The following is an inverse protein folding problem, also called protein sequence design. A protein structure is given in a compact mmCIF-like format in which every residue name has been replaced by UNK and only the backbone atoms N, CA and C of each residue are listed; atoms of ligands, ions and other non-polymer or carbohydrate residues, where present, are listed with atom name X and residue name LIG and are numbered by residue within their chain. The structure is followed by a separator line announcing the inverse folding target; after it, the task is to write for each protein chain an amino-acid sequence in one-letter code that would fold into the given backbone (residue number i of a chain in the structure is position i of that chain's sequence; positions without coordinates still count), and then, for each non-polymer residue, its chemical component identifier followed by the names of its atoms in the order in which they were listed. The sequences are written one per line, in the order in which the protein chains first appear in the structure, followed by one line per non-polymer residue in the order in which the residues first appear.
data_IF_065761349249
#
_entry.id   IF_065761349249
#
_cell.length_a   1.000
_cell.length_b   1.000
_cell.length_c   1.000
_cell.angle_alpha   90.00
_cell.angle_beta   90.00
_cell.angle_gamma   90.00
#
_symmetry.space_group_name_H-M   'P 1'
#
loop_
_entity.id
_entity.type
_entity.pdbx_description
1 polymer ?
#
# COMPACT_ATOMS: atom_id res chain seq x y z
N UNK A 1 31.92 35.19 5.94
CA UNK A 1 30.26 34.95 6.52
C UNK A 1 29.51 34.48 5.65
N UNK A 2 28.84 33.23 5.86
CA UNK A 2 27.65 33.34 5.17
C UNK A 2 26.34 33.41 6.35
N UNK A 3 25.39 33.95 5.23
CA UNK A 3 24.22 35.09 6.64
C UNK A 3 23.73 34.05 6.24
N UNK A 4 23.13 34.10 7.73
CA UNK A 4 21.94 32.99 8.33
C UNK A 4 20.66 33.70 7.55
N UNK A 5 19.74 34.01 7.03
CA UNK A 5 18.47 34.49 6.73
C UNK A 5 17.54 33.45 7.89
N UNK A 6 16.98 34.27 8.38
CA UNK A 6 15.66 33.79 9.14
C UNK A 6 14.37 33.61 8.69
N UNK A 7 13.87 33.00 7.93
CA UNK A 7 12.54 33.75 7.38
C UNK A 7 11.33 34.20 8.66
N UNK A 8 10.70 35.09 7.91
CA UNK A 8 9.82 35.88 8.77
C UNK A 8 8.61 35.24 9.03
N UNK A 9 8.40 34.26 8.16
CA UNK A 9 7.27 33.63 8.10
C UNK A 9 7.19 32.30 8.01
N UNK A 10 6.50 31.09 8.77
CA UNK A 10 6.53 29.90 8.79
C UNK A 10 6.40 29.48 7.15
N UNK A 11 6.94 28.29 6.59
CA UNK A 11 6.23 28.27 5.30
C UNK A 11 5.09 27.05 5.48
N UNK A 12 4.41 27.43 4.26
CA UNK A 12 2.94 26.16 4.14
C UNK A 12 3.48 24.95 4.78
N UNK A 13 2.35 24.44 5.82
CA UNK A 13 2.55 23.19 6.14
C UNK A 13 2.65 22.20 4.80
N UNK A 14 3.03 20.91 5.42
CA UNK A 14 3.18 19.70 4.14
C UNK A 14 2.04 19.29 3.60
N UNK A 15 1.64 18.79 2.57
CA UNK A 15 0.54 18.34 2.25
C UNK A 15 0.91 16.61 1.79
N UNK A 16 0.20 15.66 1.85
CA UNK A 16 0.50 14.35 1.06
C UNK A 16 0.69 14.46 -0.49
N UNK A 17 -0.23 15.17 -1.22
CA UNK A 17 -0.17 15.65 -2.48
C UNK A 17 1.39 16.78 -2.88
N UNK A 18 1.52 17.68 -2.23
CA UNK A 18 2.71 18.21 -2.64
C UNK A 18 4.39 17.27 -2.28
N UNK A 19 4.35 16.65 -1.01
CA UNK A 19 5.31 15.75 -1.00
C UNK A 19 5.14 14.94 -2.16
N UNK A 20 4.10 14.02 -2.72
CA UNK A 20 4.53 12.83 -3.63
C UNK A 20 4.70 13.39 -5.22
N UNK A 21 4.15 15.43 -5.51
CA UNK A 21 4.41 15.42 -6.57
C UNK A 21 5.81 16.12 -6.70
N UNK A 22 6.51 16.13 -5.58
CA UNK A 22 7.96 16.90 -5.68
C UNK A 22 8.92 15.70 -5.73
N UNK A 23 8.38 14.46 -4.94
CA UNK A 23 9.23 13.28 -5.12
C UNK A 23 9.09 12.85 -6.64
N UNK A 24 8.13 12.81 -7.08
CA UNK A 24 8.04 12.67 -8.48
C UNK A 24 8.86 13.60 -9.69
N UNK A 25 8.95 14.99 -9.43
CA UNK A 25 9.38 16.19 -10.01
C UNK A 25 11.02 15.66 -9.97
N UNK A 26 11.90 14.96 -8.39
CA UNK A 26 12.49 14.73 -8.38
C UNK A 26 13.01 13.63 -9.05
N UNK A 27 12.08 12.76 -9.50
CA UNK A 27 12.47 11.26 -9.99
C UNK A 27 12.60 11.53 -11.95
N UNK A 28 12.19 12.16 -12.12
CA UNK A 28 12.27 12.95 -13.45
C UNK A 28 13.15 13.84 -14.16
N UNK A 29 13.82 14.76 -12.76
CA UNK A 29 14.60 15.36 -12.99
C UNK A 29 16.01 15.04 -13.60
N UNK A 30 16.41 15.06 -15.23
CA UNK A 30 17.96 14.68 -15.64
C UNK A 30 18.42 16.10 -16.12
N UNK A 31 19.75 15.26 -16.71
CA UNK A 31 20.61 16.34 -17.53
C UNK A 31 21.87 16.87 -16.95
N UNK A 32 22.30 17.78 -17.31
CA UNK A 32 22.82 18.77 -16.53
C UNK A 32 22.64 19.50 -15.06
N UNK A 33 23.36 19.73 -14.07
CA UNK A 33 22.93 20.47 -12.97
C UNK A 33 21.88 20.06 -12.41
N UNK A 34 21.24 18.40 -12.72
CA UNK A 34 20.04 17.83 -12.21
C UNK A 34 20.27 17.07 -10.49
N UNK A 35 21.71 17.09 -10.02
CA UNK A 35 22.07 16.50 -8.76
C UNK A 35 21.89 17.91 -7.66
N UNK A 36 21.99 19.26 -8.29
CA UNK A 36 22.08 20.57 -7.16
C UNK A 36 20.55 20.56 -7.54
N UNK A 37 19.52 20.29 -9.11
CA UNK A 37 18.09 20.96 -8.46
C UNK A 37 17.38 19.65 -8.00
N UNK A 38 18.03 18.49 -7.68
CA UNK A 38 17.19 17.38 -6.64
C UNK A 38 18.05 17.95 -5.08
N UNK A 39 18.69 18.24 -4.85
CA UNK A 39 19.33 18.31 -3.37
C UNK A 39 18.06 19.66 -3.34
N UNK A 40 18.37 20.81 -4.56
CA UNK A 40 17.42 22.01 -3.88
C UNK A 40 15.74 21.77 -3.29
N UNK A 41 15.25 20.93 -4.37
CA UNK A 41 14.02 20.49 -4.10
C UNK A 41 13.57 19.50 -2.63
N UNK A 42 14.76 18.27 -2.44
CA UNK A 42 15.16 18.04 -1.20
C UNK A 42 14.83 18.87 0.37
N UNK A 43 15.70 19.76 0.29
CA UNK A 43 16.38 20.94 1.08
C UNK A 43 15.07 22.04 0.94
N UNK A 44 14.38 22.16 0.05
CA UNK A 44 12.79 22.92 0.10
C UNK A 44 11.71 21.74 0.88
N UNK A 45 11.75 21.05 0.78
CA UNK A 45 10.52 19.96 1.70
C UNK A 45 11.34 19.78 3.29
N UNK A 46 12.57 19.55 3.49
CA UNK A 46 13.28 19.57 4.49
C UNK A 46 12.90 21.08 5.81
N UNK A 47 12.94 21.79 5.07
CA UNK A 47 12.57 23.43 5.59
C UNK A 47 10.93 23.56 5.96
N UNK A 48 10.14 23.03 4.89
CA UNK A 48 9.22 23.11 5.38
C UNK A 48 8.36 22.19 6.64
N UNK A 49 8.99 20.84 6.58
CA UNK A 49 8.86 20.04 7.22
C UNK A 49 8.53 20.52 8.80
N UNK A 50 7.32 19.93 9.64
CA UNK A 50 6.76 20.28 10.96
C UNK A 50 6.74 19.04 11.78
N UNK A 51 7.61 18.91 13.32
CA UNK A 51 6.76 17.81 14.25
C UNK A 51 6.90 16.00 13.65
N UNK A 52 7.99 16.07 13.50
CA UNK A 52 8.80 14.32 13.19
C UNK A 52 8.41 14.24 11.86
N UNK A 53 7.82 15.18 11.04
CA UNK A 53 7.42 14.61 9.26
C UNK A 53 9.14 14.60 8.73
N UNK A 54 10.05 15.50 9.39
CA UNK A 54 11.49 14.93 8.70
C UNK A 54 11.97 13.91 8.55
N UNK A 55 11.47 13.06 10.13
CA UNK A 55 12.27 11.42 9.98
C UNK A 55 11.63 10.36 8.41
N UNK A 56 10.29 10.53 8.97
CA UNK A 56 9.20 10.13 7.68
C UNK A 56 9.81 10.24 6.39
N UNK A 57 10.03 11.55 5.82
CA UNK A 57 10.84 11.87 4.85
C UNK A 57 12.20 11.62 4.33
N UNK A 58 13.39 11.64 5.65
CA UNK A 58 14.18 10.94 5.17
C UNK A 58 14.24 9.58 5.31
N UNK A 59 13.72 8.95 5.78
CA UNK A 59 13.64 7.26 5.45
C UNK A 59 12.97 7.21 4.15
N UNK A 60 11.90 8.07 3.89
CA UNK A 60 11.26 7.86 2.06
C UNK A 60 12.66 7.84 1.45
N UNK A 61 13.30 8.98 1.21
CA UNK A 61 14.15 9.32 0.46
C UNK A 61 15.56 8.25 0.28
N UNK A 62 16.35 7.63 1.81
CA UNK A 62 17.08 6.65 1.53
C UNK A 62 16.22 5.24 1.37
N UNK A 63 15.00 5.55 1.10
CA UNK A 63 14.35 3.66 0.96
C UNK A 63 14.45 3.14 1.86
N UNK A 64 14.41 3.48 3.15
CA UNK A 64 14.51 2.44 4.31
C UNK A 64 13.09 2.93 5.25
N UNK A 65 12.29 2.56 4.94
CA UNK A 65 10.92 2.95 5.87
C UNK A 65 11.13 2.06 7.50
N UNK A 66 11.13 0.69 6.93
CA UNK A 66 11.27 -0.28 8.16
C UNK A 66 10.19 -0.22 9.48
N UNK A 67 8.27 0.15 8.58
CA UNK A 67 7.69 0.21 9.17
C UNK A 67 7.14 -1.00 9.69
N UNK A 68 7.11 -1.86 9.23
CA UNK A 68 7.09 -3.38 9.55
C UNK A 68 5.37 -3.60 8.47
N UNK A 69 5.21 -2.71 7.85
CA UNK A 69 3.97 -3.05 6.78
C UNK A 69 4.41 -3.70 5.73
N UNK A 70 3.43 -4.50 5.19
CA UNK A 70 4.08 -4.88 3.72
C UNK A 70 2.89 -4.53 3.00
N UNK A 71 2.60 -4.67 1.77
CA UNK A 71 2.08 -4.66 0.20
C UNK A 71 0.60 -5.12 0.91
N UNK A 72 0.70 -6.16 1.22
CA UNK A 72 -0.55 -7.22 1.04
C UNK A 72 -1.21 -6.26 2.29
N UNK A 73 -0.50 -6.19 3.72
CA UNK A 73 -1.18 -5.55 5.22
C UNK A 73 -1.78 -3.95 4.26
N UNK A 74 -1.16 -3.41 3.58
CA UNK A 74 -1.82 -2.25 3.02
C UNK A 74 -2.91 -1.91 1.99
N UNK A 75 -2.84 -3.52 1.20
CA UNK A 75 -4.20 -3.93 0.19
C UNK A 75 -5.59 -4.28 1.10
N UNK A 76 -4.92 -4.66 2.52
CA UNK A 76 -6.49 -5.39 3.60
C UNK A 76 -6.57 -4.23 3.79
N UNK A 77 -6.12 -2.89 4.84
CA UNK A 77 -6.73 -1.92 5.24
C UNK A 77 -7.34 -1.11 4.15
N UNK A 78 -6.68 -1.08 3.01
CA UNK A 78 -7.73 -0.47 1.81
C UNK A 78 -9.17 -0.78 1.49
N UNK A 79 -8.94 -2.37 1.21
CA UNK A 79 -10.22 -3.20 1.41
C UNK A 79 -10.91 -2.79 2.37
N UNK A 80 -10.98 -2.43 3.55
CA UNK A 80 -11.59 -2.67 4.78
C UNK A 80 -12.20 -0.79 4.96
N UNK A 81 -10.93 -0.40 4.40
CA UNK A 81 -11.53 1.24 4.70
C UNK A 81 -12.64 1.28 3.48
N UNK A 82 -12.73 0.85 2.27
CA UNK A 82 -13.82 0.85 1.12
C UNK A 82 -14.62 0.16 1.70
N UNK A 83 -15.11 -1.23 2.63
CA UNK A 83 -15.70 -1.03 2.94
C UNK A 83 -16.83 -0.34 3.78
N UNK A 84 -16.28 0.61 4.76
CA UNK A 84 -16.19 1.30 5.73
C UNK A 84 -16.89 2.80 5.22
N UNK A 85 -16.23 3.04 3.77
CA UNK A 85 -16.78 4.02 3.36
C UNK A 85 -18.14 3.68 2.45
N UNK A 86 -18.35 2.78 1.95
CA UNK A 86 -19.60 2.98 1.37
C UNK A 86 -20.47 2.43 2.29
N UNK A 87 -20.06 1.36 3.52
CA UNK A 87 -21.23 1.22 4.27
C UNK A 87 -21.69 2.22 4.30
N UNK A 88 -21.28 3.18 5.10
CA UNK A 88 -21.69 4.77 5.50
C UNK A 88 -22.33 6.07 4.69
N UNK A 89 -21.98 5.51 3.52
CA UNK A 89 -22.35 6.43 2.06
C UNK A 89 -23.97 6.09 1.69
N UNK A 90 -24.36 4.33 1.90
CA UNK A 90 -25.62 3.89 1.87
C UNK A 90 -26.23 3.97 3.22
N UNK A 91 -26.28 4.79 3.81
CA UNK A 91 -27.08 5.13 5.17
C UNK A 91 -26.67 4.26 6.00
N UNK A 92 -26.34 3.10 5.95
CA UNK A 92 -25.92 1.31 6.94
C UNK A 92 -25.45 1.67 8.21
N UNK A 93 -26.08 1.89 9.06
CA UNK A 93 -25.86 2.32 10.62
C UNK A 93 -24.30 1.35 10.79
N UNK A 94 -23.22 2.21 11.30
CA UNK A 94 -22.21 1.37 11.83
C UNK A 94 -22.48 0.05 12.42
N UNK A 95 -23.33 -1.23 11.86
CA UNK A 95 -23.34 -2.29 12.11
C UNK A 95 -21.97 -2.52 13.03
N UNK A 96 -22.31 -3.12 14.13
CA UNK A 96 -20.59 -3.57 15.22
C UNK A 96 -19.56 -3.74 13.98
N UNK A 97 -18.40 -2.99 14.15
CA UNK A 97 -17.41 -3.03 13.79
C UNK A 97 -16.88 -4.48 13.22
N UNK A 98 -17.08 -5.29 12.59
CA UNK A 98 -16.70 -6.55 12.69
C UNK A 98 -15.12 -6.89 13.44
N UNK A 99 -15.29 -7.63 14.66
CA UNK A 99 -14.07 -7.68 15.81
C UNK A 99 -13.28 -7.95 14.98
N UNK A 100 -12.14 -7.29 14.25
CA UNK A 100 -10.37 -7.71 14.18
C UNK A 100 -10.12 -8.02 14.67
N UNK A 101 -11.04 -9.66 15.82
CA UNK A 101 -10.39 -10.51 16.86
C UNK A 101 -10.99 -11.58 16.21
N UNK A 102 -10.88 -12.39 15.56
CA UNK A 102 -10.90 -13.84 15.44
C UNK A 102 -9.65 -14.36 16.05
N UNK A 103 -9.94 -15.04 17.15
CA UNK A 103 -8.89 -15.86 17.92
C UNK A 103 -8.09 -16.43 17.15
N UNK A 104 -6.62 -15.88 16.99
CA UNK A 104 -5.90 -17.02 16.23
C UNK A 104 -4.72 -17.53 17.52
N UNK A 105 -5.06 -18.49 17.44
CA UNK A 105 -4.01 -19.57 18.45
C UNK A 105 -2.79 -18.90 18.80
N UNK A 106 -2.17 -18.32 19.69
CA UNK A 106 -0.65 -17.90 20.20
C UNK A 106 0.29 -17.62 18.54
N UNK A 107 0.33 -16.64 18.87
CA UNK A 107 1.85 -16.15 17.95
C UNK A 107 1.97 -15.39 17.23
N UNK A 108 1.25 -15.39 15.96
CA UNK A 108 1.37 -14.67 14.83
C UNK A 108 -0.33 -13.80 14.80
N UNK A 109 0.31 -12.21 14.78
CA UNK A 109 -1.42 -11.41 14.32
C UNK A 109 -1.52 -11.91 12.68
N UNK A 110 -2.26 -12.50 12.79
CA UNK A 110 -3.36 -12.95 11.42
C UNK A 110 -4.25 -12.14 11.50
N UNK A 111 -4.47 -10.60 10.91
CA UNK A 111 -5.90 -10.02 10.57
C UNK A 111 -6.74 -11.51 10.05
N UNK A 112 -7.55 -11.60 10.94
CA UNK A 112 -8.72 -12.31 10.09
C UNK A 112 -9.25 -11.95 8.42
N UNK A 113 -8.66 -12.16 7.68
CA UNK A 113 -8.55 -12.61 6.33
C UNK A 113 -10.26 -12.46 5.45
N UNK A 114 -10.57 -11.37 5.87
CA UNK A 114 -12.30 -10.89 5.03
C UNK A 114 -12.07 -11.21 3.47
N UNK A 115 -13.55 -11.76 3.24
CA UNK A 115 -13.72 -12.76 1.67
C UNK A 115 -13.40 -10.59 0.82
N UNK A 116 -13.20 -9.53 1.52
CA UNK A 116 -13.47 -8.84 0.48
C UNK A 116 -11.74 -8.22 0.86
N UNK A 117 -11.30 -8.63 1.60
CA UNK A 117 -9.72 -7.90 1.37
C UNK A 117 -8.94 -9.45 0.59
N UNK A 118 -9.66 -10.36 1.13
CA UNK A 118 -8.92 -11.65 -0.26
C UNK A 118 -9.27 -11.13 -1.86
N UNK A 119 -10.34 -10.99 -2.08
CA UNK A 119 -10.71 -10.27 -3.37
C UNK A 119 -10.04 -9.28 -3.90
N UNK A 120 -10.00 -8.30 -2.72
CA UNK A 120 -8.82 -6.87 -3.51
C UNK A 120 -7.60 -7.61 -3.36
N UNK A 121 -7.16 -8.61 -2.79
CA UNK A 121 -4.95 -8.95 -2.98
C UNK A 121 -5.07 -9.98 -4.11
N UNK A 122 -6.48 -10.68 -5.00
CA UNK A 122 -6.77 -11.49 -6.38
C UNK A 122 -6.48 -10.67 -6.97
N UNK A 123 -7.51 -9.16 -6.95
CA UNK A 123 -7.44 -8.18 -7.65
C UNK A 123 -6.32 -7.56 -8.00
N UNK A 124 -5.71 -6.96 -7.09
CA UNK A 124 -4.01 -6.70 -7.32
C UNK A 124 -2.74 -7.21 -7.84
N UNK A 125 -3.58 -8.26 -7.58
CA UNK A 125 -2.53 -9.79 -8.15
C UNK A 125 -2.27 -10.30 -9.81
N UNK A 126 -3.76 -10.14 -10.49
CA UNK A 126 -3.71 -9.74 -11.89
C UNK A 126 -3.77 -8.50 -12.42
N UNK A 127 -3.86 -7.62 -11.76
CA UNK A 127 -3.84 -6.02 -12.25
C UNK A 127 -2.89 -5.27 -11.16
N UNK A 128 -1.83 -5.12 -11.14
CA UNK A 128 -0.97 -4.72 -9.84
C UNK A 128 -0.93 -2.96 -10.14
N UNK A 129 -1.85 -2.15 -10.57
CA UNK A 129 -2.06 -0.85 -10.86
C UNK A 129 -2.53 -0.22 -9.58
N UNK A 130 -2.57 0.72 -8.51
CA UNK A 130 -2.73 1.34 -7.79
C UNK A 130 -3.78 2.56 -8.11
N UNK A 131 -3.51 2.72 -9.66
CA UNK A 131 -3.68 3.99 -10.61
C UNK A 131 -5.34 3.31 -11.07
N UNK A 132 -5.64 1.95 -11.14
CA UNK A 132 -6.95 1.47 -11.47
C UNK A 132 -7.74 1.07 -10.70
N UNK A 133 -6.60 0.57 -9.08
CA UNK A 133 -7.33 -0.28 -8.49
C UNK A 133 -8.35 1.08 -7.63
N UNK A 134 -7.53 1.83 -6.86
CA UNK A 134 -8.13 2.90 -5.96
C UNK A 134 -9.03 3.70 -6.48
N UNK A 135 -9.48 3.59 -7.67
CA UNK A 135 -10.58 4.50 -8.20
C UNK A 135 -11.70 3.29 -8.26
N UNK A 136 -11.65 2.35 -8.37
CA UNK A 136 -12.52 1.26 -9.04
C UNK A 136 -13.00 0.86 -7.28
N UNK A 137 -12.30 1.06 -6.42
CA UNK A 137 -12.76 0.69 -4.51
C UNK A 137 -13.55 1.90 -4.27
N UNK A 138 -13.20 3.08 -4.80
CA UNK A 138 -13.91 4.37 -4.54
C UNK A 138 -14.92 4.55 -5.01
N UNK A 139 -15.25 4.23 -6.15
CA UNK A 139 -16.03 4.89 -6.80
C UNK A 139 -17.82 3.57 -6.47
N UNK A 140 -17.48 2.33 -6.94
CA UNK A 140 -18.59 1.50 -6.74
C UNK A 140 -17.49 -0.41 -5.30
N UNK A 141 -16.65 0.01 -4.82
CA UNK A 141 -15.95 -0.90 -3.94
C UNK A 141 -15.28 -2.10 -4.13
N UNK A 142 -15.17 -3.01 -3.78
CA UNK A 142 -14.65 -4.12 -3.67
C UNK A 142 -15.54 -4.93 -5.25
N UNK A 143 -16.47 -4.76 -5.29
CA UNK A 143 -17.25 -5.58 -6.62
C UNK A 143 -16.86 -4.65 -7.89
N UNK A 144 -16.70 -3.20 -8.10
CA UNK A 144 -16.12 -3.00 -9.08
C UNK A 144 -14.70 -2.86 -9.23
N UNK A 145 -13.84 -3.33 -8.21
CA UNK A 145 -12.67 -3.27 -8.05
C UNK A 145 -12.16 -4.82 -8.83
N UNK A 146 -12.92 -5.64 -8.23
CA UNK A 146 -12.65 -7.24 -9.04
C UNK A 146 -12.83 -7.41 -9.93
N UNK A 147 -14.44 -6.23 -11.25
CA UNK A 147 -14.40 -6.25 -12.14
C UNK A 147 -13.77 -5.54 -13.23
N UNK A 148 -13.18 -4.65 -12.42
CA UNK A 148 -12.11 -3.34 -13.43
C UNK A 148 -10.97 -4.22 -13.36
N UNK A 149 -9.99 -4.55 -12.23
CA UNK A 149 -8.57 -5.24 -12.41
C UNK A 149 -8.76 -6.39 -13.26
N UNK A 150 -9.02 -6.49 -14.30
CA UNK A 150 -8.97 -7.99 -15.29
C UNK A 150 -7.24 -8.28 -15.39
N UNK A 151 -7.05 -9.07 -15.56
CA UNK A 151 -5.50 -9.35 -16.30
C UNK A 151 -5.69 -8.94 -17.88
N UNK A 152 -4.88 -7.52 -17.87
CA UNK A 152 -4.47 -6.75 -19.49
C UNK A 152 -3.24 -6.86 -20.00
N UNK A 153 -3.14 -7.24 -21.26
CA UNK A 153 -2.17 -7.39 -22.33
C UNK A 153 -1.41 -6.40 -21.56
N UNK A 154 -0.06 -6.40 -21.49
CA UNK A 154 1.47 -6.00 -21.29
C UNK A 154 1.26 -5.23 -20.38
N UNK A 155 0.10 -5.16 -18.92
CA UNK A 155 0.37 -5.04 -17.77
C UNK A 155 1.17 -6.61 -17.16
N UNK A 156 2.23 -6.63 -16.76
CA UNK A 156 2.81 -7.38 -15.40
C UNK A 156 1.50 -8.38 -14.30
N UNK A 157 1.96 -9.74 -14.42
CA UNK A 157 0.60 -10.13 -13.68
C UNK A 157 1.97 -10.60 -12.42
N UNK A 158 1.18 -10.69 -10.97
CA UNK A 158 2.32 -10.94 -9.85
C UNK A 158 2.50 -12.34 -10.47
N UNK A 159 3.99 -12.70 -10.34
CA UNK A 159 4.57 -13.61 -10.48
C UNK A 159 3.83 -15.16 -9.34
N UNK A 160 3.74 -16.25 -9.86
CA UNK A 160 4.08 -17.44 -8.78
C UNK A 160 5.02 -17.71 -8.22
N UNK A 161 5.08 -17.72 -6.76
CA UNK A 161 6.23 -18.05 -5.94
C UNK A 161 6.08 -19.32 -5.36
N UNK A 162 7.20 -20.15 -6.06
CA UNK A 162 7.28 -21.85 -5.05
C UNK A 162 7.42 -21.95 -3.62
N UNK A 163 7.57 -22.57 -3.08
CA UNK A 163 7.21 -23.03 -1.38
C UNK A 163 8.66 -23.99 -1.87
N UNK A 164 9.54 -23.77 -0.52
CA UNK A 164 10.71 -24.61 -0.13
C UNK A 164 10.17 -25.68 0.47
N UNK A 165 10.43 -27.00 -0.32
CA UNK A 165 9.72 -28.22 -0.14
C UNK A 165 11.50 -29.15 0.83
N UNK A 166 11.35 -29.65 1.69
CA UNK A 166 12.18 -30.47 2.03
C UNK A 166 12.90 -31.86 1.26
N UNK A 167 12.03 -32.34 0.54
CA UNK A 167 12.35 -33.56 -0.17
C UNK A 167 10.61 -33.83 -1.26
N UNK A 168 10.81 -34.96 -1.94
CA UNK A 168 9.66 -35.25 -2.71
C UNK A 168 8.54 -35.91 -2.06
N UNK A 169 8.92 -36.55 -0.85
CA UNK A 169 7.71 -36.95 0.11
C UNK A 169 6.59 -35.43 0.79
N UNK A 170 7.51 -34.55 1.22
CA UNK A 170 6.64 -33.61 1.46
C UNK A 170 5.94 -32.45 0.45
N UNK A 171 6.74 -32.29 -1.03
CA UNK A 171 5.87 -31.88 -1.82
C UNK A 171 4.61 -32.67 -1.92
N UNK A 172 4.65 -34.21 -2.31
CA UNK A 172 3.75 -34.75 -2.19
C UNK A 172 2.61 -34.50 -1.42
N UNK A 173 2.91 -34.29 -0.07
CA UNK A 173 2.09 -34.44 1.17
C UNK A 173 1.47 -32.64 1.49
N UNK A 174 1.77 -31.69 0.35
CA UNK A 174 1.82 -30.54 0.70
C UNK A 174 0.60 -30.36 -0.44
N UNK A 175 0.81 -30.61 -1.62
CA UNK A 175 -0.33 -31.00 -2.90
C UNK A 175 -1.68 -31.80 -2.46
N UNK A 176 -1.07 -32.81 -1.97
CA UNK A 176 -2.71 -33.60 -1.70
C UNK A 176 -3.11 -32.72 -0.55
N UNK A 177 -2.67 -32.36 0.78
CA UNK A 177 -4.00 -31.52 1.85
C UNK A 177 -4.57 -30.36 1.13
N UNK A 178 -3.50 -29.73 0.16
CA UNK A 178 -4.43 -28.70 -0.44
C UNK A 178 -5.75 -28.41 -1.16
N UNK A 179 -5.59 -30.13 -1.88
CA UNK A 179 -7.10 -30.37 -2.19
C UNK A 179 -7.98 -30.67 -1.37
N UNK A 180 -7.33 -31.18 -0.13
CA UNK A 180 -8.84 -31.64 0.44
C UNK A 180 -9.38 -30.28 1.68
N UNK A 181 -8.68 -29.27 0.95
CA UNK A 181 -8.82 -27.80 1.54
C UNK A 181 -10.15 -27.02 1.01
N UNK A 182 -9.39 -27.43 -0.54
CA UNK A 182 -10.49 -26.77 -1.65
C UNK A 182 -11.89 -27.28 -1.99
N UNK A 183 -11.79 -28.60 -1.75
CA UNK A 183 -13.22 -29.47 -1.49
C UNK A 183 -13.70 -29.37 -0.13
N UNK A 184 -13.56 -28.39 0.78
CA UNK A 184 -14.02 -28.27 2.33
C UNK A 184 -14.54 -27.09 2.44
N UNK A 185 -14.38 -26.35 1.43
CA UNK A 185 -15.04 -24.78 1.10
C UNK A 185 -16.07 -24.22 -0.07
#
# INVERSE_FOLDING_TARGET
MKRRQVALAKPKPLTVRRVLETLRAIASEKGAGSASRKKDRVLGLMRAAREGEIRWLTRTLIRNMRIGANKISVLHALASASEEHHSRRDGNAPGESPNIAVVGREGEAVLGVTPAMAAVQRAYSLCPSVDVLVPALVSGGVPAAVRLCTMRPFTPVKPMLASITAGAADAVARICKREEDEESG
#
